data_IF_894655289795
#
_entry.id   IF_894655289795
#
_cell.length_a   1.000
_cell.length_b   1.000
_cell.length_c   1.000
_cell.angle_alpha   90.00
_cell.angle_beta   90.00
_cell.angle_gamma   90.00
#
_symmetry.space_group_name_H-M   'P 1'
#
loop_
_entity.id
_entity.type
_entity.pdbx_description
1 polymer ?
#
# COMPACT_ATOMS: atom_id res chain seq x y z
N UNK A 1 -19.32 20.35 -28.74
CA UNK A 1 -18.89 19.16 -27.66
C UNK A 1 -17.36 20.39 -27.19
N UNK A 2 -17.63 20.48 -26.05
CA UNK A 2 -15.93 21.31 -25.33
C UNK A 2 -15.29 20.54 -25.53
N UNK A 3 -13.89 20.10 -25.59
CA UNK A 3 -12.93 19.38 -25.64
C UNK A 3 -12.59 19.30 -24.01
N UNK A 4 -12.91 17.74 -23.70
CA UNK A 4 -12.40 18.03 -22.52
C UNK A 4 -11.42 18.22 -21.76
N UNK A 5 -10.30 18.29 -22.09
CA UNK A 5 -8.89 18.79 -22.07
C UNK A 5 -9.05 20.28 -21.81
N UNK A 6 -10.15 20.99 -21.92
CA UNK A 6 -10.56 22.45 -22.33
C UNK A 6 -11.16 22.70 -20.49
N UNK A 7 -11.88 21.24 -20.24
CA UNK A 7 -12.82 22.08 -18.84
C UNK A 7 -11.72 21.32 -17.62
N UNK A 8 -10.50 20.96 -17.34
CA UNK A 8 -10.31 20.72 -16.45
C UNK A 8 -8.55 20.74 -16.83
N UNK A 9 -8.06 21.60 -16.82
CA UNK A 9 -6.58 21.60 -16.97
C UNK A 9 -6.21 21.31 -15.73
N UNK A 10 -5.38 20.08 -15.42
CA UNK A 10 -4.13 19.98 -14.42
C UNK A 10 -3.73 21.21 -13.78
N UNK A 11 -3.31 21.20 -12.55
CA UNK A 11 -3.03 22.75 -11.79
C UNK A 11 -1.53 22.92 -12.97
N UNK A 12 -1.20 24.47 -13.42
CA UNK A 12 -0.30 24.74 -13.91
C UNK A 12 0.35 24.61 -13.41
N UNK A 13 0.59 24.25 -11.72
CA UNK A 13 1.62 24.21 -10.75
C UNK A 13 2.84 22.72 -11.34
N UNK A 14 3.85 23.29 -11.61
CA UNK A 14 5.30 22.43 -11.80
C UNK A 14 5.28 21.55 -10.75
N UNK A 15 5.07 20.04 -10.10
CA UNK A 15 6.01 19.81 -8.86
C UNK A 15 7.01 18.97 -9.30
N UNK A 16 8.27 19.54 -8.81
CA UNK A 16 9.66 19.35 -8.99
C UNK A 16 9.95 17.68 -7.73
N UNK A 17 10.16 16.86 -7.45
CA UNK A 17 10.49 15.60 -6.63
C UNK A 17 11.68 16.32 -6.01
N UNK A 18 12.02 16.23 -4.55
CA UNK A 18 13.05 16.72 -4.07
C UNK A 18 12.88 16.43 -2.86
N UNK A 19 13.45 14.74 -2.63
CA UNK A 19 13.40 14.36 -1.22
C UNK A 19 13.66 14.84 0.38
N UNK A 20 14.49 16.08 -0.16
CA UNK A 20 15.30 16.55 1.28
C UNK A 20 13.90 17.72 1.74
N UNK A 21 12.77 18.06 0.38
CA UNK A 21 11.47 18.54 1.15
C UNK A 21 10.17 17.46 1.63
N UNK A 22 10.65 16.23 1.71
CA UNK A 22 9.69 15.77 1.92
C UNK A 22 9.25 15.74 3.66
N UNK A 23 7.78 15.83 4.06
CA UNK A 23 7.86 15.99 5.04
C UNK A 23 7.92 15.02 6.56
N UNK A 24 8.37 14.18 6.18
CA UNK A 24 8.67 13.28 7.63
C UNK A 24 10.58 12.86 6.52
N UNK A 25 10.85 12.05 7.72
CA UNK A 25 12.33 11.39 7.46
C UNK A 25 12.22 10.57 6.42
N UNK A 26 13.19 9.87 6.08
CA UNK A 26 13.11 8.55 5.16
C UNK A 26 13.08 7.37 5.93
N UNK A 27 12.41 6.39 5.96
CA UNK A 27 11.77 5.50 7.45
C UNK A 27 13.06 4.75 7.04
N UNK A 28 13.30 4.23 5.80
CA UNK A 28 14.10 3.02 5.56
C UNK A 28 15.95 3.28 6.14
N UNK A 29 16.45 4.42 6.41
CA UNK A 29 17.23 4.59 6.99
C UNK A 29 17.10 4.28 8.76
N UNK A 30 16.13 4.27 9.55
CA UNK A 30 15.98 4.35 10.78
C UNK A 30 15.25 3.06 10.39
N UNK A 31 14.74 2.02 10.22
CA UNK A 31 14.56 0.72 9.71
C UNK A 31 15.50 -0.01 9.69
N UNK A 32 16.67 0.29 9.08
CA UNK A 32 18.10 -0.48 9.11
C UNK A 32 19.08 -0.12 10.20
N UNK A 33 18.68 0.95 10.47
CA UNK A 33 19.59 1.23 12.27
C UNK A 33 19.13 0.42 13.21
N UNK A 34 17.63 0.35 13.70
CA UNK A 34 17.09 -0.39 14.32
C UNK A 34 17.53 -1.99 14.11
N UNK A 35 17.54 -2.05 13.07
CA UNK A 35 17.77 -3.61 12.79
C UNK A 35 19.20 -4.07 13.27
N UNK A 36 20.68 -3.09 12.92
CA UNK A 36 21.60 -3.22 13.13
C UNK A 36 21.65 -2.63 14.90
N UNK A 37 21.33 -2.52 15.25
CA UNK A 37 20.52 -2.20 17.37
C UNK A 37 20.20 -3.75 17.55
N UNK A 38 19.66 -4.52 16.66
CA UNK A 38 18.90 -5.75 17.33
C UNK A 38 17.48 -5.53 17.69
N UNK A 39 16.84 -4.18 17.28
CA UNK A 39 15.59 -3.83 17.93
C UNK A 39 14.48 -5.25 17.27
N UNK A 40 14.93 -5.64 16.21
CA UNK A 40 14.05 -5.98 15.09
C UNK A 40 14.54 -6.81 13.87
N UNK A 41 14.04 -8.00 13.35
CA UNK A 41 14.39 -8.12 12.13
C UNK A 41 13.85 -7.51 10.94
N UNK A 42 14.80 -7.34 9.96
CA UNK A 42 13.98 -6.61 8.61
C UNK A 42 13.78 -7.55 7.56
N UNK A 43 12.55 -7.81 6.97
CA UNK A 43 12.21 -8.64 6.48
C UNK A 43 12.82 -7.76 4.80
N UNK A 44 13.59 -8.27 4.13
CA UNK A 44 13.91 -7.54 2.49
C UNK A 44 12.85 -7.83 1.29
N UNK A 45 12.83 -7.07 0.39
CA UNK A 45 11.89 -7.16 -0.64
C UNK A 45 12.90 -8.24 -1.57
N UNK A 46 12.03 -8.79 -1.86
CA UNK A 46 12.33 -10.32 -2.53
C UNK A 46 12.38 -9.87 -3.87
N UNK A 47 13.54 -10.55 -4.83
CA UNK A 47 13.63 -10.36 -6.01
C UNK A 47 12.82 -11.30 -7.05
N UNK A 48 12.84 -10.97 -8.28
CA UNK A 48 12.75 -9.60 -8.87
C UNK A 48 11.81 -8.37 -7.77
N UNK A 49 12.15 -7.23 -8.08
CA UNK A 49 11.18 -6.11 -7.61
C UNK A 49 11.28 -4.88 -8.82
N UNK A 50 10.33 -4.37 -8.65
CA UNK A 50 10.25 -3.07 -9.57
C UNK A 50 10.67 -1.83 -8.62
N UNK A 51 11.31 -0.75 -8.72
CA UNK A 51 11.68 0.29 -7.99
C UNK A 51 10.16 1.72 -8.82
N UNK A 52 9.40 2.16 -8.02
CA UNK A 52 8.28 3.07 -7.79
C UNK A 52 9.01 4.46 -7.18
N UNK A 53 8.84 5.63 -6.97
CA UNK A 53 8.94 6.71 -6.45
C UNK A 53 7.27 7.42 -5.77
N UNK A 54 8.05 7.63 -4.64
CA UNK A 54 6.93 8.39 -4.16
C UNK A 54 6.47 9.77 -4.32
N UNK A 55 5.69 10.75 -4.11
CA UNK A 55 5.70 11.80 -4.62
C UNK A 55 6.93 13.26 -4.65
N UNK A 56 7.63 12.56 -3.47
CA UNK A 56 9.05 13.60 -3.53
C UNK A 56 10.02 12.79 -4.37
N UNK A 57 10.01 11.84 -4.99
CA UNK A 57 11.27 11.02 -5.60
C UNK A 57 11.85 10.35 -4.80
N UNK A 58 11.80 9.81 -3.56
CA UNK A 58 12.31 8.77 -2.67
C UNK A 58 11.83 7.14 -3.06
N UNK A 59 12.42 6.41 -3.46
CA UNK A 59 11.99 5.09 -3.93
C UNK A 59 11.76 4.27 -3.22
N UNK A 60 11.07 3.49 -3.64
CA UNK A 60 9.95 1.76 -3.24
C UNK A 60 10.05 0.88 -3.84
N UNK A 61 10.64 -0.35 -3.62
CA UNK A 61 10.97 -1.49 -3.75
C UNK A 61 9.57 -2.44 -3.48
N UNK A 62 8.88 -3.30 -5.11
CA UNK A 62 7.21 -3.66 -5.30
C UNK A 62 7.78 -4.71 -5.65
N UNK A 63 7.49 -5.92 -4.90
CA UNK A 63 8.35 -7.55 -5.40
C UNK A 63 7.18 -7.88 -6.29
N UNK A 64 7.74 -8.59 -7.13
CA UNK A 64 7.12 -9.42 -8.02
C UNK A 64 6.64 -10.65 -7.98
N UNK A 65 6.89 -11.17 -7.16
CA UNK A 65 6.40 -12.31 -6.96
C UNK A 65 6.88 -12.82 -5.77
N UNK A 66 6.85 -14.26 -5.11
CA UNK A 66 6.95 -14.52 -3.35
C UNK A 66 6.44 -13.40 -2.56
N UNK A 67 5.07 -13.40 -3.27
CA UNK A 67 3.92 -12.27 -2.52
C UNK A 67 3.38 -13.18 -1.53
N UNK A 68 2.99 -12.44 -0.64
CA UNK A 68 2.09 -12.79 0.89
C UNK A 68 0.56 -12.48 0.76
N UNK A 69 -0.68 -13.30 0.45
CA UNK A 69 -1.88 -12.46 0.16
C UNK A 69 -2.25 -12.05 1.64
N UNK A 70 -2.04 -10.85 2.56
CA UNK A 70 -2.46 -9.97 3.16
C UNK A 70 -4.32 -9.86 3.10
N UNK A 71 -4.72 -10.82 3.63
CA UNK A 71 -5.97 -11.19 3.63
C UNK A 71 -7.02 -9.38 4.11
N UNK A 72 -7.97 -8.98 4.01
CA UNK A 72 -8.74 -8.43 4.37
C UNK A 72 -10.42 -8.85 4.73
N UNK A 73 -10.51 -8.20 5.70
CA UNK A 73 -11.47 -8.97 6.31
C UNK A 73 -13.20 -8.16 5.45
N UNK A 74 -13.30 -7.30 5.21
CA UNK A 74 -13.78 -6.15 4.07
C UNK A 74 -13.94 -7.08 3.18
N UNK A 75 -12.45 -6.65 2.02
CA UNK A 75 -13.18 -6.96 0.84
C UNK A 75 -13.10 -8.38 0.58
N UNK A 76 -12.13 -9.02 1.11
CA UNK A 76 -11.75 -10.65 0.67
C UNK A 76 -13.20 -11.55 1.41
N UNK A 77 -13.97 -11.04 2.58
CA UNK A 77 -14.94 -11.61 3.41
C UNK A 77 -16.71 -11.31 2.49
N UNK A 78 -16.53 -10.20 2.02
CA UNK A 78 -17.79 -9.37 1.36
C UNK A 78 -17.85 -8.83 0.04
N UNK A 79 -16.63 -9.29 -0.84
CA UNK A 79 -16.26 -8.98 -2.25
C UNK A 79 -15.31 -9.84 -2.49
N UNK A 80 -15.53 -11.10 -2.74
CA UNK A 80 -14.44 -12.40 -3.05
C UNK A 80 -14.35 -12.07 -4.39
N UNK A 81 -14.86 -10.95 -5.22
CA UNK A 81 -14.00 -10.83 -6.55
C UNK A 81 -12.89 -10.11 -6.67
N UNK A 82 -12.75 -8.99 -5.36
CA UNK A 82 -11.46 -8.61 -5.58
C UNK A 82 -10.13 -9.31 -4.92
N UNK A 83 -10.29 -10.66 -4.46
CA UNK A 83 -9.04 -11.47 -4.51
C UNK A 83 -8.74 -12.43 -4.95
N UNK A 84 -10.58 -12.88 -5.30
CA UNK A 84 -10.10 -13.70 -6.66
C UNK A 84 -9.84 -13.33 -8.06
N UNK A 85 -9.53 -11.98 -8.47
CA UNK A 85 -8.85 -11.59 -9.25
C UNK A 85 -7.31 -10.61 -9.18
N UNK A 86 -6.93 -10.95 -8.20
CA UNK A 86 -5.81 -10.66 -7.70
C UNK A 86 -4.81 -12.16 -7.89
N UNK A 87 -5.53 -13.12 -7.54
CA UNK A 87 -5.55 -14.33 -7.90
C UNK A 87 -5.35 -15.31 -8.80
N UNK A 88 -6.27 -14.70 -9.68
CA UNK A 88 -6.32 -14.70 -11.22
C UNK A 88 -5.10 -13.91 -12.08
N UNK A 89 -4.97 -12.84 -11.59
CA UNK A 89 -3.64 -11.94 -12.53
C UNK A 89 -2.40 -12.57 -11.95
N UNK A 90 -2.29 -12.66 -10.50
CA UNK A 90 -0.74 -13.73 -10.53
C UNK A 90 -0.67 -14.83 -11.20
N UNK A 91 -2.09 -16.15 -11.26
CA UNK A 91 -1.61 -17.04 -12.29
C UNK A 91 -1.48 -17.18 -13.51
N UNK A 92 -2.21 -15.61 -13.94
CA UNK A 92 -1.81 -15.51 -15.26
C UNK A 92 -0.80 -14.79 -15.93
N UNK A 93 -0.07 -14.24 -14.94
CA UNK A 93 1.33 -13.69 -15.09
C UNK A 93 2.54 -14.74 -14.61
N UNK A 94 2.14 -16.13 -14.15
CA UNK A 94 3.11 -16.94 -13.73
C UNK A 94 3.68 -16.32 -12.72
N UNK A 95 3.25 -15.59 -11.66
CA UNK A 95 3.82 -15.09 -10.60
C UNK A 95 4.04 -16.17 -9.10
N UNK A 96 4.86 -16.29 -8.63
CA UNK A 96 4.84 -16.55 -6.96
C UNK A 96 4.37 -16.38 -6.24
N UNK A 97 3.39 -16.45 -5.25
CA UNK A 97 1.87 -15.81 -4.25
C UNK A 97 1.97 -17.26 -3.06
N UNK A 98 1.88 -16.80 -2.05
CA UNK A 98 0.94 -17.71 -1.17
C UNK A 98 -0.72 -17.31 -0.51
N UNK A 99 -1.81 -17.73 -0.80
CA UNK A 99 -2.81 -17.55 0.15
C UNK A 99 -3.13 -17.95 1.38
N UNK A 100 -2.48 -17.27 2.57
CA UNK A 100 -2.67 -17.85 3.89
C UNK A 100 -3.77 -17.96 4.56
N UNK A 101 -3.68 -19.33 5.01
CA UNK A 101 -5.49 -19.74 5.23
C UNK A 101 -5.77 -19.49 6.84
N UNK A 102 -4.86 -18.94 7.55
CA UNK A 102 -4.33 -18.96 8.84
C UNK A 102 -4.25 -17.56 9.58
N UNK A 103 -4.64 -16.62 8.82
CA UNK A 103 -4.45 -15.10 8.75
C UNK A 103 -5.92 -14.56 9.45
N UNK A 104 -5.78 -14.00 10.72
CA UNK A 104 -6.60 -13.55 11.45
C UNK A 104 -6.85 -12.04 11.41
N UNK A 105 -7.69 -11.53 11.45
CA UNK A 105 -8.41 -9.33 10.97
C UNK A 105 -6.95 -8.68 11.67
N UNK A 106 -6.52 -7.61 11.09
CA UNK A 106 -5.63 -6.56 11.19
C UNK A 106 -6.25 -5.28 11.88
N UNK A 107 -7.41 -5.79 12.54
CA UNK A 107 -8.10 -4.50 13.30
C UNK A 107 -8.24 -2.96 13.25
N UNK A 108 -7.75 -3.10 11.76
CA UNK A 108 -7.30 -1.21 11.30
C UNK A 108 -8.92 -0.64 11.36
N UNK A 109 -9.95 -1.37 10.97
CA UNK A 109 -11.20 -0.58 11.24
C UNK A 109 -11.59 -0.54 12.89
N UNK A 110 -11.47 -1.19 13.43
CA UNK A 110 -11.31 -1.11 15.00
C UNK A 110 -10.80 -0.04 15.60
N UNK A 111 -9.55 0.27 15.22
CA UNK A 111 -8.72 1.30 15.82
C UNK A 111 -9.08 2.89 14.96
N UNK A 112 -9.66 3.06 13.86
CA UNK A 112 -9.92 3.50 13.19
C UNK A 112 -11.72 4.21 13.45
N UNK A 113 -12.43 3.68 13.71
CA UNK A 113 -13.44 3.80 14.76
C UNK A 113 -13.19 4.03 16.03
N UNK A 114 -12.08 4.31 16.44
CA UNK A 114 -11.78 4.28 17.82
C UNK A 114 -13.06 3.64 19.48
N UNK A 115 -12.85 2.36 18.49
CA UNK A 115 -13.54 1.46 19.55
C UNK A 115 -12.62 0.65 20.43
N UNK A 116 -11.23 0.82 20.36
CA UNK A 116 -10.18 0.29 20.93
C UNK A 116 -9.23 1.10 20.72
N UNK A 117 -8.60 1.75 22.24
CA UNK A 117 -7.22 2.88 22.23
C UNK A 117 -6.00 1.73 23.13
N UNK A 118 -5.70 0.83 22.73
CA UNK A 118 -4.78 0.32 23.10
C UNK A 118 -3.18 0.05 21.88
N UNK A 119 -2.68 0.98 21.90
CA UNK A 119 -1.56 1.23 20.97
C UNK A 119 -0.90 -0.20 20.98
N UNK A 120 -0.32 -0.38 21.94
CA UNK A 120 0.63 -2.09 21.89
C UNK A 120 -0.13 -2.82 21.46
N UNK A 121 -1.60 -3.32 22.04
CA UNK A 121 -2.44 -4.16 21.18
C UNK A 121 -2.56 -3.98 19.83
N UNK A 122 -2.57 -2.70 19.03
CA UNK A 122 -2.82 -2.87 17.90
C UNK A 122 -1.48 -2.95 17.25
N UNK A 123 -0.31 -2.22 17.37
CA UNK A 123 1.25 -2.54 16.73
C UNK A 123 1.03 -4.02 16.87
N UNK A 124 1.05 -4.99 18.08
CA UNK A 124 1.23 -6.35 17.99
C UNK A 124 0.45 -7.21 17.52
N UNK A 125 -0.54 -6.73 16.78
CA UNK A 125 -1.34 -7.43 15.42
C UNK A 125 -1.03 -6.93 14.31
N UNK A 126 -0.92 -6.30 14.07
CA UNK A 126 0.04 -5.68 12.69
C UNK A 126 1.60 -6.95 12.50
N UNK A 127 2.76 -6.53 13.66
CA UNK A 127 3.53 -7.29 13.41
C UNK A 127 3.71 -8.67 13.82
N UNK A 128 1.93 -9.41 14.46
CA UNK A 128 2.14 -10.74 14.22
C UNK A 128 1.84 -11.33 12.89
N UNK A 129 1.03 -10.47 11.99
CA UNK A 129 0.92 -10.70 10.33
C UNK A 129 2.18 -10.21 9.40
N UNK A 130 2.99 -9.72 10.01
CA UNK A 130 4.53 -9.43 9.10
C UNK A 130 5.16 -10.73 9.98
N UNK A 131 5.16 -11.46 10.98
CA UNK A 131 6.33 -12.43 11.53
C UNK A 131 5.44 -13.29 10.78
N UNK A 132 4.15 -13.84 10.83
CA UNK A 132 3.63 -14.88 9.76
C UNK A 132 3.86 -14.92 8.44
N UNK A 133 3.58 -13.86 7.92
CA UNK A 133 4.36 -13.83 6.03
C UNK A 133 6.03 -14.38 6.31
N UNK A 134 6.70 -13.51 7.42
CA UNK A 134 7.92 -13.76 7.07
C UNK A 134 8.16 -15.06 7.65
N UNK A 135 7.49 -15.56 8.24
CA UNK A 135 7.45 -17.67 8.98
C UNK A 135 7.30 -18.39 7.13
N UNK A 136 6.58 -18.37 6.22
CA UNK A 136 6.58 -18.52 5.02
C UNK A 136 7.02 -18.59 4.16
N UNK A 137 8.30 -17.33 4.35
CA UNK A 137 9.10 -16.86 3.23
C UNK A 137 8.81 -16.08 2.53
N UNK A 138 7.45 -15.63 2.32
CA UNK A 138 7.07 -14.76 1.16
C UNK A 138 6.90 -12.88 1.89
N UNK A 139 6.63 -12.09 1.07
CA UNK A 139 6.37 -11.06 1.50
C UNK A 139 5.13 -10.34 1.62
N UNK A 140 4.52 -9.59 2.78
CA UNK A 140 3.89 -9.15 2.68
C UNK A 140 2.78 -8.25 1.91
N UNK A 141 1.87 -8.65 1.05
CA UNK A 141 1.05 -7.41 0.14
C UNK A 141 -0.08 -6.96 0.59
N UNK A 142 -0.58 -6.04 1.07
CA UNK A 142 -1.74 -5.49 1.53
C UNK A 142 -2.80 -4.62 0.82
N UNK A 143 -3.66 -6.05 1.24
CA UNK A 143 -5.18 -6.14 0.02
C UNK A 143 -5.92 -4.36 0.37
N UNK A 144 -5.89 -4.06 1.64
CA UNK A 144 -7.24 -3.27 2.29
C UNK A 144 -6.30 -2.10 2.41
N UNK A 145 -6.42 -1.08 1.73
CA UNK A 145 -6.60 0.40 2.34
C UNK A 145 -6.46 0.93 3.77
N UNK A 146 -7.76 0.32 4.40
CA UNK A 146 -7.48 0.58 5.84
C UNK A 146 -6.72 -0.07 6.62
N UNK A 147 -5.95 -1.73 5.67
CA UNK A 147 -5.07 -2.14 7.03
C UNK A 147 -3.81 -1.53 6.98
N UNK A 148 -3.40 -0.71 5.22
CA UNK A 148 -2.26 -0.32 4.77
C UNK A 148 -1.76 1.01 5.44
N UNK A 149 -2.98 1.63 5.61
CA UNK A 149 -2.96 2.90 6.59
C UNK A 149 -2.74 2.68 7.87
N UNK A 150 -3.19 1.89 8.51
CA UNK A 150 -2.43 1.78 9.85
C UNK A 150 -1.71 0.85 10.12
N UNK A 151 -0.94 0.26 9.10
CA UNK A 151 0.16 0.10 9.20
C UNK A 151 1.46 0.65 9.20
N UNK A 152 1.47 1.34 8.25
CA UNK A 152 2.19 2.91 8.35
C UNK A 152 2.59 3.62 8.71
N UNK A 153 1.04 3.88 10.12
CA UNK A 153 0.94 4.93 11.00
C UNK A 153 1.68 3.77 12.49
N UNK A 154 1.70 2.34 12.33
CA UNK A 154 2.44 1.42 13.45
C UNK A 154 3.20 1.48 13.31
N UNK A 155 4.02 1.59 11.86
CA UNK A 155 5.70 1.89 11.50
C UNK A 155 5.99 3.06 11.97
N UNK A 156 5.54 3.79 12.04
CA UNK A 156 5.80 5.69 12.07
C UNK A 156 5.77 5.38 13.65
N UNK A 157 4.67 4.44 14.37
CA UNK A 157 5.03 4.59 16.19
C UNK A 157 5.89 3.74 16.72
N UNK A 158 6.16 2.78 15.96
CA UNK A 158 7.39 1.57 16.33
C UNK A 158 8.70 2.15 16.22
N UNK A 159 8.91 3.17 15.10
CA UNK A 159 10.21 3.75 14.78
C UNK A 159 10.60 4.33 15.77
N UNK A 160 9.50 5.32 16.40
CA UNK A 160 9.94 6.29 17.49
C UNK A 160 10.01 6.47 18.91
N UNK A 161 9.43 4.76 19.30
CA UNK A 161 8.89 4.60 20.25
C UNK A 161 9.56 2.97 20.68
N UNK A 162 10.83 3.25 21.63
CA UNK A 162 11.46 1.99 22.36
C UNK A 162 10.43 1.33 23.11
N UNK A 163 9.69 2.22 23.94
CA UNK A 163 9.20 1.31 24.59
C UNK A 163 7.77 0.82 24.13
N UNK A 164 7.29 1.21 22.99
CA UNK A 164 6.09 0.88 22.38
C UNK A 164 6.65 -0.73 21.72
N UNK A 165 7.71 -0.51 21.46
CA UNK A 165 8.31 -1.93 20.27
C UNK A 165 9.16 -2.77 21.63
N UNK A 166 8.84 -2.80 22.69
CA UNK A 166 9.49 -3.74 24.25
C UNK A 166 8.29 -4.37 24.33
N UNK A 167 6.96 -3.56 24.54
CA UNK A 167 5.52 -3.75 24.57
C UNK A 167 5.19 -4.91 23.92
N UNK A 168 5.46 -4.25 22.22
CA UNK A 168 5.02 -5.56 21.46
C UNK A 168 6.10 -6.72 21.56
N UNK A 169 7.21 -7.05 21.68
CA UNK A 169 8.38 -7.94 21.80
C UNK A 169 7.58 -8.85 22.77
N UNK A 170 7.42 -8.29 23.51
CA UNK A 170 7.35 -9.03 24.68
C UNK A 170 5.41 -9.89 24.51
N UNK A 171 4.69 -9.30 23.51
CA UNK A 171 3.38 -10.03 23.61
C UNK A 171 3.64 -11.12 22.22
N UNK A 172 4.36 -10.43 21.25
CA UNK A 172 4.97 -11.22 20.58
C UNK A 172 5.91 -12.51 20.68
N UNK A 173 6.59 -12.51 21.79
CA UNK A 173 7.48 -13.68 22.55
C UNK A 173 6.09 -14.88 22.99
N UNK A 174 5.14 -14.46 23.70
CA UNK A 174 3.86 -15.11 24.03
C UNK A 174 3.51 -16.15 23.31
N UNK A 175 3.49 -15.26 21.47
CA UNK A 175 3.08 -16.16 20.69
C UNK A 175 3.98 -16.87 19.68
N UNK A 176 5.52 -17.11 20.04
CA UNK A 176 6.30 -17.90 19.68
C UNK A 176 7.00 -17.32 18.35
N UNK A 177 6.81 -15.92 18.23
CA UNK A 177 7.09 -14.94 16.80
C UNK A 177 8.23 -13.93 17.20
N UNK A 178 8.74 -13.82 16.35
CA UNK A 178 9.76 -12.68 16.19
C UNK A 178 9.08 -11.44 15.46
N UNK A 179 9.44 -10.13 16.41
CA UNK A 179 9.18 -9.07 15.88
C UNK A 179 9.93 -8.65 14.29
N UNK A 180 9.45 -8.73 13.19
CA UNK A 180 9.90 -8.57 11.96
C UNK A 180 9.11 -7.23 11.60
N UNK A 181 9.58 -6.37 10.61
CA UNK A 181 9.65 -5.48 9.97
C UNK A 181 10.08 -5.30 8.63
N UNK A 182 8.92 -5.12 7.89
CA UNK A 182 8.92 -5.31 6.19
C UNK A 182 9.72 -4.23 5.76
N UNK A 183 11.06 -4.12 4.55
CA UNK A 183 11.57 -3.31 4.14
C UNK A 183 10.35 -2.21 3.41
N UNK A 184 9.28 -2.61 3.28
CA UNK A 184 8.28 -2.04 2.53
C UNK A 184 6.93 -2.35 2.81
N UNK A 185 6.00 -1.58 3.42
CA UNK A 185 4.80 -1.92 3.34
C UNK A 185 4.22 -1.56 1.68
N UNK A 186 3.92 -2.85 1.11
CA UNK A 186 3.04 -2.74 -0.15
C UNK A 186 1.71 -2.88 -0.37
N UNK A 187 0.90 -1.96 -0.79
CA UNK A 187 -0.21 -1.97 -0.98
C UNK A 187 -0.35 -3.25 -2.32
N UNK A 188 -1.82 -3.90 -2.72
CA UNK A 188 -1.67 -4.60 -3.68
C UNK A 188 -2.14 -3.90 -5.01
N UNK A 189 -2.68 -2.45 -5.08
CA UNK A 189 -2.94 -1.06 -6.10
C UNK A 189 -1.81 -0.93 -6.34
N UNK A 190 -0.45 -0.61 -5.66
CA UNK A 190 0.98 -0.75 -6.06
C UNK A 190 1.72 -1.93 -6.88
N UNK A 191 1.20 -2.98 -6.35
CA UNK A 191 1.89 -3.96 -7.33
C UNK A 191 0.87 -4.40 -8.56
N UNK A 192 -0.17 -3.93 -8.45
CA UNK A 192 -1.32 -3.85 -9.45
C UNK A 192 -0.53 -3.13 -10.76
N UNK A 193 0.08 -1.57 -9.90
CA UNK A 193 0.64 -0.46 -10.78
C UNK A 193 1.80 -1.14 -11.36
N UNK A 194 2.35 -1.75 -10.71
CA UNK A 194 3.93 -2.20 -11.09
C UNK A 194 3.82 -3.45 -11.97
N UNK A 195 2.88 -4.18 -12.08
CA UNK A 195 2.78 -5.03 -12.92
C UNK A 195 1.63 -4.95 -14.50
N UNK A 196 1.17 -3.23 -14.58
CA UNK A 196 -0.09 -2.94 -15.69
C UNK A 196 0.56 -3.25 -17.05
N UNK A 197 1.86 -3.15 -17.46
CA UNK A 197 2.14 -3.29 -18.50
C UNK A 197 1.93 -4.58 -19.20
N UNK A 198 2.46 -5.84 -18.15
CA UNK A 198 2.15 -7.27 -18.59
C UNK A 198 1.23 -7.55 -18.25
N UNK A 199 -0.50 -6.87 -17.69
CA UNK A 199 -1.72 -6.97 -17.50
C UNK A 199 -2.01 -6.08 -18.67
N UNK A 200 -1.99 -5.08 -19.64
CA UNK A 200 -2.31 -4.89 -20.63
C UNK A 200 -1.92 -5.73 -21.98
N UNK A 201 -0.57 -6.32 -22.14
CA UNK A 201 -0.19 -7.21 -22.84
C UNK A 201 -1.15 -8.75 -23.15
N UNK A 202 -1.61 -8.78 -22.05
CA UNK A 202 -2.80 -9.73 -21.74
C UNK A 202 -4.39 -9.40 -22.17
N UNK A 203 -4.37 -7.97 -22.62
CA UNK A 203 -5.57 -7.55 -22.48
C UNK A 203 -6.53 -8.03 -24.12
N UNK A 204 -7.11 -8.68 -23.85
CA UNK A 204 -8.40 -9.50 -24.68
C UNK A 204 -9.41 -8.72 -25.16
N UNK A 205 -9.69 -7.86 -24.38
CA UNK A 205 -11.49 -6.63 -24.32
C UNK A 205 -10.41 -5.40 -24.58
N UNK A 206 -10.88 -4.84 -25.55
CA UNK A 206 -10.81 -3.20 -25.58
C UNK A 206 -11.57 -2.07 -24.91
N UNK A 207 -10.73 -1.28 -24.32
CA UNK A 207 -11.33 -0.30 -22.98
C UNK A 207 -11.34 0.67 -23.73
N UNK A 208 -10.99 1.48 -24.69
CA UNK A 208 -11.17 2.62 -24.96
C UNK A 208 -12.10 3.54 -25.13
N UNK A 209 -13.46 2.84 -24.83
CA UNK A 209 -14.72 3.12 -25.07
C UNK A 209 -15.20 3.62 -23.52
N UNK A 210 -14.07 3.23 -22.54
CA UNK A 210 -14.56 3.26 -21.32
C UNK A 210 -13.99 5.11 -20.60
N UNK A 211 -14.72 5.83 -19.82
CA UNK A 211 -14.37 6.97 -19.53
C UNK A 211 -14.61 6.54 -17.55
N UNK A 212 -13.63 6.92 -16.64
CA UNK A 212 -13.54 6.28 -15.57
C UNK A 212 -12.89 7.79 -14.83
N UNK A 213 -13.07 8.07 -13.61
CA UNK A 213 -12.61 8.85 -12.75
C UNK A 213 -12.00 8.16 -11.67
N UNK A 214 -11.38 8.05 -10.63
CA UNK A 214 -10.35 7.79 -9.65
C UNK A 214 -10.63 7.87 -8.50
N UNK A 215 -11.53 6.92 -7.47
CA UNK A 215 -11.54 7.79 -6.00
C UNK A 215 -10.28 6.80 -5.36
N UNK A 216 -9.67 7.50 -5.07
CA UNK A 216 -8.20 6.76 -4.14
C UNK A 216 -8.61 6.38 -2.93
N UNK A 217 -8.07 5.51 -2.14
CA UNK A 217 -8.74 5.59 -0.53
C UNK A 217 -7.84 6.34 -0.12
N UNK A 218 -8.51 7.18 0.98
CA UNK A 218 -7.67 8.37 1.60
C UNK A 218 -6.66 7.49 2.54
N UNK A 219 -6.87 6.05 3.35
CA UNK A 219 -5.96 5.65 4.05
C UNK A 219 -4.30 5.37 3.31
N UNK A 220 -4.63 5.16 1.35
CA UNK A 220 -3.56 4.98 1.04
C UNK A 220 -2.79 6.33 1.00
N UNK A 221 -3.16 7.24 -0.07
CA UNK A 221 -2.43 8.45 -0.14
C UNK A 221 -2.13 9.73 0.88
N UNK A 222 -3.13 9.72 1.82
CA UNK A 222 -3.42 11.25 2.78
C UNK A 222 -2.71 10.90 4.36
N UNK A 223 -3.10 9.80 4.72
CA UNK A 223 -2.45 9.37 6.15
C UNK A 223 -0.84 9.29 6.41
N UNK A 224 -0.20 8.42 5.56
CA UNK A 224 1.21 8.61 5.11
C UNK A 224 1.59 9.23 3.85
N UNK A 225 1.10 9.89 3.15
CA UNK A 225 1.22 10.52 1.64
C UNK A 225 2.81 10.28 1.02
N UNK A 226 3.92 10.36 1.97
CA UNK A 226 5.52 10.01 1.51
C UNK A 226 5.44 8.41 1.10
N UNK A 227 4.51 7.97 1.48
CA UNK A 227 4.67 6.05 1.25
C UNK A 227 3.92 5.82 0.15
N UNK A 228 3.30 7.12 -0.79
CA UNK A 228 2.07 6.84 -1.89
C UNK A 228 2.72 6.48 -3.56
N UNK A 229 2.83 5.90 -3.96
CA UNK A 229 3.49 6.23 -5.53
C UNK A 229 2.38 7.42 -6.26
N UNK A 230 3.83 7.89 -7.34
CA UNK A 230 3.58 8.62 -7.92
C UNK A 230 4.41 8.96 -9.18
N UNK A 231 4.19 9.22 -10.35
CA UNK A 231 4.72 9.05 -11.95
C UNK A 231 4.87 10.30 -12.42
N UNK A 232 5.55 10.65 -13.31
CA UNK A 232 5.66 11.75 -14.21
C UNK A 232 4.33 12.09 -15.15
N UNK A 233 4.27 10.82 -15.94
CA UNK A 233 3.30 10.59 -16.95
C UNK A 233 1.93 10.74 -16.13
N UNK A 234 1.82 10.71 -14.90
CA UNK A 234 0.61 10.39 -14.32
C UNK A 234 0.02 12.40 -13.75
N UNK A 235 -0.76 12.52 -14.71
CA UNK A 235 -1.22 13.95 -13.96
C UNK A 235 -0.38 14.89 -13.12
N UNK A 236 1.35 14.72 -14.18
CA UNK A 236 2.76 15.78 -13.76
C UNK A 236 2.99 15.38 -12.41
N UNK A 237 2.64 14.12 -11.65
CA UNK A 237 2.88 13.56 -10.37
C UNK A 237 1.83 14.97 -9.14
N UNK A 238 0.68 15.30 -9.69
CA UNK A 238 -0.09 15.79 -8.84
C UNK A 238 -1.57 14.53 -8.29
N UNK A 239 -1.57 13.47 -9.08
CA UNK A 239 -2.22 12.56 -8.27
C UNK A 239 -1.37 11.21 -8.14
N UNK A 240 -1.91 10.44 -7.00
CA UNK A 240 -1.37 9.07 -7.07
C UNK A 240 -1.24 8.39 -8.59
N UNK A 241 -0.23 7.09 -8.78
CA UNK A 241 0.24 6.60 -10.07
C UNK A 241 -0.75 5.50 -9.91
N UNK A 242 -0.86 4.92 -8.80
CA UNK A 242 -2.09 3.48 -8.67
C UNK A 242 -2.87 3.83 -9.28
N UNK A 243 -4.02 2.54 -9.52
CA UNK A 243 -5.21 2.51 -10.68
C UNK A 243 -5.16 3.59 -11.58
N UNK A 244 -4.72 4.89 -11.83
CA UNK A 244 -4.61 5.85 -13.02
C UNK A 244 -3.59 4.98 -14.06
N UNK A 245 -2.47 4.83 -13.31
CA UNK A 245 -1.76 3.70 -14.82
C UNK A 245 -2.35 3.15 -15.04
N UNK A 246 -2.71 1.60 -14.66
CA UNK A 246 -3.60 0.33 -14.86
C UNK A 246 -4.53 1.00 -15.67
N UNK A 247 -5.65 1.74 -15.67
CA UNK A 247 -6.48 2.43 -16.54
C UNK A 247 -6.06 2.81 -17.67
N UNK A 248 -5.24 3.61 -17.72
CA UNK A 248 -4.41 4.57 -18.94
C UNK A 248 -3.76 3.21 -19.79
N UNK A 249 -3.00 2.42 -18.71
CA UNK A 249 -2.65 0.85 -19.92
C UNK A 249 -3.51 0.49 -20.57
N UNK A 250 -4.53 0.14 -20.20
CA UNK A 250 -5.68 -0.64 -20.62
C UNK A 250 -6.28 0.47 -21.93
N UNK A 251 -6.00 1.79 -21.77
CA UNK A 251 -6.22 2.10 -22.94
C UNK A 251 -7.63 3.53 -22.49
N UNK A 252 -8.22 2.96 -21.43
CA UNK A 252 -9.11 3.99 -20.35
C UNK A 252 -9.10 5.50 -20.75
N UNK A 253 -10.28 5.85 -21.34
CA UNK A 253 -10.17 7.78 -21.00
C UNK A 253 -10.49 8.39 -19.44
N UNK A 254 -8.94 8.41 -18.58
CA UNK A 254 -9.07 8.89 -17.04
C UNK A 254 -9.22 10.05 -17.33
N UNK A 255 -10.20 10.70 -16.39
CA UNK A 255 -10.98 11.72 -16.32
C UNK A 255 -10.29 12.34 -14.80
N UNK A 256 -10.19 14.28 -14.67
CA UNK A 256 -10.03 14.22 -13.49
C UNK A 256 -11.29 15.02 -13.14
N UNK A 257 -11.49 15.55 -11.85
CA UNK A 257 -12.60 16.23 -11.10
C UNK A 257 -12.57 17.13 -9.86
N UNK A 258 -13.04 18.40 -9.28
CA UNK A 258 -12.62 18.88 -8.85
C UNK A 258 -12.47 18.31 -7.01
N UNK A 259 -13.34 17.37 -6.87
CA UNK A 259 -13.27 16.89 -5.50
C UNK A 259 -12.46 15.32 -5.44
N UNK A 260 -11.17 15.26 -6.44
CA UNK A 260 -10.95 14.13 -6.42
C UNK A 260 -10.00 13.84 -5.33
N UNK A 261 -9.64 14.67 -3.92
CA UNK A 261 -8.97 14.62 -2.73
C UNK A 261 -10.23 14.24 -1.97
N UNK A 262 -12.06 14.39 -1.87
CA UNK A 262 -12.96 14.22 -1.13
C UNK A 262 -12.57 12.86 -0.70
N UNK A 263 -13.28 12.48 0.68
CA UNK A 263 -13.68 11.37 1.61
C UNK A 263 -14.88 10.80 0.68
N UNK A 264 -15.01 9.44 0.91
CA UNK A 264 -16.12 8.59 0.35
C UNK A 264 -17.09 8.82 1.52
N UNK A 265 -16.68 9.01 2.56
CA UNK A 265 -17.46 9.29 3.50
C UNK A 265 -18.19 8.12 4.76
N UNK A 266 -17.14 6.82 4.82
CA UNK A 266 -17.75 5.78 4.81
C UNK A 266 -16.75 5.74 6.84
N UNK A 267 -16.82 7.29 7.60
CA UNK A 267 -17.28 7.49 8.83
C UNK A 267 -16.00 6.88 9.49
N UNK A 268 -14.72 7.12 9.29
CA UNK A 268 -13.38 6.82 9.85
C UNK A 268 -13.23 8.15 10.70
N UNK A 269 -12.78 8.45 11.79
CA UNK A 269 -12.38 9.78 12.76
C UNK A 269 -10.90 10.46 12.17
N UNK A 270 -10.71 9.83 11.33
CA UNK A 270 -8.93 10.38 10.55
C UNK A 270 -9.03 11.18 9.32
N UNK A 271 -9.73 11.32 8.74
CA UNK A 271 -10.23 11.29 7.11
C UNK A 271 -10.81 13.62 7.27
#
# INVERSE_FOLDING_TARGET
MIPHSAILKPSSRTFVPDPGRAPTEDYHELIFELEKEGEWEVQRVPEPYIEVHNKYGRTKKIPLQKTWHHKSCGQCGHIPGYSTAVFWINRKLGLDYIDPTDQTSCTAWNYYASATSNAAAQAAVAMRNFAAAAETGYFPIIHCATSFGHYKETRQQLLHSPELRRQVREILAKLGKKLVMPEEIVHYSEWVHAVRDRIAEHQVVGMDHIRATIHPACHYHKLVGEDAVYADEIHGRQRSAIITGLLQALGIDVRDYSTWHDCCGFGFRHI
#
